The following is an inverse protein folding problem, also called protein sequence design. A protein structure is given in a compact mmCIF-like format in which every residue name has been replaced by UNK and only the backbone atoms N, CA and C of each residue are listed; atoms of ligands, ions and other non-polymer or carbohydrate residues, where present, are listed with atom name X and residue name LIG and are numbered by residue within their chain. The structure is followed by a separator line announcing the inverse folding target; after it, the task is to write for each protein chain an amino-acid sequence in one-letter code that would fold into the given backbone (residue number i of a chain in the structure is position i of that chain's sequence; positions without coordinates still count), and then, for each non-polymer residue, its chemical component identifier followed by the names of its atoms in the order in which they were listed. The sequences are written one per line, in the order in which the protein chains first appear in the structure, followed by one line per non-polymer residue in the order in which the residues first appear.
data_IF_714824233420
#
_entry.id   IF_714824233420
#
_cell.length_a   1.000
_cell.length_b   1.000
_cell.length_c   1.000
_cell.angle_alpha   90.00
_cell.angle_beta   90.00
_cell.angle_gamma   90.00
#
_symmetry.space_group_name_H-M   'P 1'
#
loop_
_entity.id
_entity.type
_entity.pdbx_description
1 polymer ?
#
# COMPACT_ATOMS: atom_id res chain seq x y z
N UNK A 1 -51.94 21.44 -1.71
CA UNK A 1 -51.03 20.03 -0.92
C UNK A 1 -49.61 20.62 -1.40
N UNK A 2 -49.33 21.80 -0.98
CA UNK A 2 -47.39 21.94 -1.38
C UNK A 2 -46.25 22.17 -0.32
N UNK A 3 -46.89 22.48 0.90
CA UNK A 3 -46.54 22.43 1.85
C UNK A 3 -46.03 21.26 2.31
N UNK A 4 -46.78 19.96 2.94
CA UNK A 4 -47.11 19.11 3.12
C UNK A 4 -45.61 17.83 2.25
N UNK A 5 -46.05 18.29 0.66
CA UNK A 5 -44.71 17.44 0.00
C UNK A 5 -43.55 18.42 -0.02
N UNK A 6 -43.26 19.70 -0.06
CA UNK A 6 -41.87 20.03 0.29
C UNK A 6 -41.60 19.90 1.47
N UNK A 7 -41.93 19.64 2.87
CA UNK A 7 -41.74 18.92 3.83
C UNK A 7 -40.64 17.50 3.69
N UNK A 8 -41.62 16.65 2.81
CA UNK A 8 -41.29 15.50 2.92
C UNK A 8 -39.94 15.31 2.05
N UNK A 9 -40.24 16.28 1.03
CA UNK A 9 -39.10 16.07 0.01
C UNK A 9 -37.31 16.77 0.75
N UNK A 10 -37.95 17.89 1.59
CA UNK A 10 -36.90 18.67 2.41
C UNK A 10 -36.44 17.42 3.51
N UNK A 11 -37.60 16.68 4.07
CA UNK A 11 -37.05 15.37 4.96
C UNK A 11 -35.54 14.15 4.09
N UNK A 12 -36.86 14.05 3.05
CA UNK A 12 -35.96 12.93 2.03
C UNK A 12 -34.29 13.37 2.34
N UNK A 13 -34.65 14.59 1.41
CA UNK A 13 -32.76 15.33 0.87
C UNK A 13 -32.19 15.67 2.07
N UNK A 14 -32.80 15.38 2.95
CA UNK A 14 -31.61 15.28 4.64
C UNK A 14 -30.94 14.11 4.94
N UNK A 15 -32.07 12.83 4.81
CA UNK A 15 -31.74 11.44 4.89
C UNK A 15 -31.10 11.29 4.20
N UNK A 16 -30.89 11.52 3.09
CA UNK A 16 -29.89 11.03 1.72
C UNK A 16 -28.75 11.47 2.06
N UNK A 17 -28.81 13.18 2.51
CA UNK A 17 -27.53 13.68 2.91
C UNK A 17 -26.67 13.37 4.00
N UNK A 18 -27.33 12.64 5.03
CA UNK A 18 -26.76 12.56 6.53
C UNK A 18 -26.44 10.89 6.19
N UNK A 19 -26.76 9.98 4.99
CA UNK A 19 -26.68 8.85 4.36
C UNK A 19 -25.21 8.32 3.89
N UNK A 20 -25.34 9.51 3.00
CA UNK A 20 -24.29 9.83 1.78
C UNK A 20 -22.82 10.31 2.97
N UNK A 21 -23.08 10.88 3.65
CA UNK A 21 -21.95 12.03 4.46
C UNK A 21 -21.75 10.87 5.06
N UNK A 22 -22.22 9.91 5.93
CA UNK A 22 -22.11 9.13 6.55
C UNK A 22 -21.32 7.71 5.94
N UNK A 23 -21.33 7.45 4.98
CA UNK A 23 -21.74 6.61 4.20
C UNK A 23 -19.37 7.00 3.22
N UNK A 24 -19.65 8.31 3.23
CA UNK A 24 -18.25 8.67 2.72
C UNK A 24 -17.27 9.70 3.99
N UNK A 25 -17.56 9.10 5.19
CA UNK A 25 -16.82 8.95 6.43
C UNK A 25 -16.33 7.95 6.32
N UNK A 26 -16.90 6.61 6.99
CA UNK A 26 -16.83 5.73 6.66
C UNK A 26 -15.77 5.33 5.99
N UNK A 27 -16.04 5.39 4.61
CA UNK A 27 -14.89 4.97 3.82
C UNK A 27 -13.78 5.65 3.87
N UNK A 28 -13.60 6.98 3.90
CA UNK A 28 -12.58 7.39 4.20
C UNK A 28 -11.38 6.85 5.59
N UNK A 29 -12.30 6.83 6.56
CA UNK A 29 -11.65 6.11 7.94
C UNK A 29 -11.23 4.65 7.54
N UNK A 30 -12.07 4.00 7.23
CA UNK A 30 -11.67 2.57 6.69
C UNK A 30 -10.60 2.12 5.45
N UNK A 31 -10.45 2.99 4.06
CA UNK A 31 -9.41 2.64 3.46
C UNK A 31 -8.92 3.83 3.14
N UNK A 32 -7.36 3.51 4.54
CA UNK A 32 -6.52 4.80 4.79
C UNK A 32 -5.59 4.58 3.35
N UNK A 33 -5.48 5.71 2.85
CA UNK A 33 -4.17 5.70 2.37
C UNK A 33 -3.84 4.38 1.01
N UNK A 34 -5.31 3.64 0.63
CA UNK A 34 -5.18 2.48 -0.16
C UNK A 34 -5.60 2.95 -1.41
N UNK A 35 -4.52 2.64 -2.43
CA UNK A 35 -4.06 3.03 -3.64
C UNK A 35 -2.97 1.80 -4.71
N UNK A 36 -3.55 2.00 -5.77
CA UNK A 36 -2.81 1.28 -7.09
C UNK A 36 -1.94 1.99 -7.03
N UNK A 37 -0.48 1.56 -6.99
CA UNK A 37 0.85 1.86 -7.34
C UNK A 37 1.27 1.19 -8.67
N UNK A 38 0.89 -0.13 -9.32
CA UNK A 38 1.02 -0.60 -10.16
C UNK A 38 0.11 -1.22 -10.57
N UNK A 39 -0.84 -1.25 -11.31
CA UNK A 39 -1.83 -2.36 -11.60
C UNK A 39 -1.36 -3.80 -12.03
N UNK A 40 -2.15 -4.84 -10.96
CA UNK A 40 -1.44 -6.32 -11.33
C UNK A 40 -0.28 -6.48 -10.31
N UNK A 41 0.53 -5.82 -9.66
CA UNK A 41 2.01 -6.03 -9.75
C UNK A 41 1.79 -5.38 -8.16
N UNK A 42 1.59 -4.21 -8.00
CA UNK A 42 1.94 -3.27 -6.20
C UNK A 42 0.87 -2.79 -6.23
N UNK A 43 0.65 -3.11 -4.99
CA UNK A 43 -0.44 -1.52 -4.35
C UNK A 43 -0.45 -0.91 -2.95
N UNK A 44 -1.24 -0.39 -2.53
CA UNK A 44 -0.35 0.41 -0.93
C UNK A 44 -1.54 0.65 -0.33
N UNK A 45 -1.86 0.54 1.23
CA UNK A 45 -2.44 1.24 1.99
C UNK A 45 -1.76 1.96 3.35
N UNK A 46 -2.46 2.46 4.19
CA UNK A 46 -2.37 2.45 5.89
C UNK A 46 -2.84 1.10 6.39
N UNK A 47 -2.50 0.90 7.56
CA UNK A 47 -3.27 -0.29 8.29
C UNK A 47 -4.45 0.10 8.69
N UNK A 48 -4.85 -1.16 7.74
CA UNK A 48 -6.32 -1.31 7.40
C UNK A 48 -6.49 -2.59 8.62
N UNK A 49 -8.44 -2.35 8.88
CA UNK A 49 -8.88 -3.40 9.73
C UNK A 49 -9.04 -4.38 9.12
N UNK A 50 -8.69 -5.90 9.91
CA UNK A 50 -8.31 -7.42 9.03
C UNK A 50 -9.79 -7.36 8.18
N UNK A 51 -11.13 -7.07 8.30
CA UNK A 51 -11.79 -6.88 7.23
C UNK A 51 -11.91 -6.21 6.13
N UNK A 52 -11.42 -4.87 5.88
CA UNK A 52 -10.72 -4.84 4.77
C UNK A 52 -9.45 -5.11 4.21
N UNK A 53 -8.48 -5.63 5.25
CA UNK A 53 -7.51 -6.19 4.63
C UNK A 53 -7.51 -7.40 3.44
N UNK A 54 -8.83 -8.34 4.60
CA UNK A 54 -9.27 -9.58 3.33
C UNK A 54 -10.38 -9.21 2.54
N UNK A 55 -10.80 -7.97 2.16
CA UNK A 55 -11.86 -7.43 0.96
C UNK A 55 -10.07 -6.75 0.11
N UNK A 56 -8.88 -5.94 0.54
CA UNK A 56 -8.80 -5.77 -0.29
C UNK A 56 -7.45 -6.93 -1.06
N UNK A 57 -7.37 -8.05 -0.29
CA UNK A 57 -6.63 -9.29 -0.60
C UNK A 57 -7.65 -10.13 -1.70
N UNK A 58 -8.86 -10.31 -1.41
CA UNK A 58 -9.79 -10.80 -2.47
C UNK A 58 -10.07 -10.13 -4.06
N UNK A 59 -10.04 -8.41 -3.40
CA UNK A 59 -10.38 -7.62 -4.93
C UNK A 59 -9.40 -7.53 -5.84
N UNK A 60 -7.96 -7.40 -5.19
CA UNK A 60 -6.90 -7.38 -6.00
C UNK A 60 -5.91 -9.03 -6.32
N UNK A 61 -6.64 -9.93 -5.53
CA UNK A 61 -6.46 -11.38 -5.43
C UNK A 61 -4.65 -10.85 -5.26
N UNK A 62 -4.26 -10.50 -3.85
CA UNK A 62 -3.31 -10.28 -4.18
C UNK A 62 -2.04 -11.51 -3.44
N UNK A 63 -1.33 -12.33 -3.68
CA UNK A 63 -0.83 -13.02 -2.88
C UNK A 63 -0.06 -12.75 -1.91
N UNK A 64 0.97 -11.61 -1.68
CA UNK A 64 1.47 -11.49 -0.42
C UNK A 64 1.29 -9.90 -0.11
N UNK A 65 0.70 -10.02 1.21
CA UNK A 65 0.49 -8.36 2.18
C UNK A 65 1.93 -8.26 2.90
N UNK A 66 2.70 -6.90 2.68
CA UNK A 66 4.04 -6.90 3.49
C UNK A 66 3.64 -5.72 4.18
N UNK A 67 4.06 -6.13 5.79
CA UNK A 67 3.65 -5.65 7.07
C UNK A 67 4.92 -4.64 7.11
N UNK A 68 4.83 -3.34 7.03
CA UNK A 68 6.74 -2.80 7.25
C UNK A 68 6.72 -2.32 8.82
N UNK A 69 5.52 -2.55 9.61
CA UNK A 69 5.45 -2.11 10.86
C UNK A 69 6.11 -2.99 12.22
N UNK A 70 7.07 -1.89 12.88
CA UNK A 70 7.64 -3.28 13.83
C UNK A 70 6.77 -4.01 14.99
N UNK A 71 7.53 -5.45 15.01
CA UNK A 71 6.93 -6.28 16.25
C UNK A 71 6.08 -5.15 16.96
N UNK A 72 4.77 -5.58 17.54
CA UNK A 72 4.03 -5.03 18.74
C UNK A 72 3.63 -3.80 18.24
N UNK A 73 4.42 -2.67 17.19
CA UNK A 73 3.62 -1.35 16.78
C UNK A 73 2.30 -0.86 17.07
N UNK A 74 1.82 -2.03 16.88
CA UNK A 74 -0.15 -1.84 16.50
C UNK A 74 -0.81 -3.15 17.79
N UNK A 75 0.09 -3.17 18.14
CA UNK A 75 -0.56 -4.12 19.50
C UNK A 75 -0.95 -5.58 19.12
N UNK A 76 -0.63 -6.50 19.68
CA UNK A 76 -1.08 -7.82 19.47
C UNK A 76 -2.50 -8.35 18.80
N UNK A 77 -3.57 -7.35 19.10
CA UNK A 77 -4.64 -7.95 18.86
C UNK A 77 -4.95 -7.53 17.38
N UNK A 78 -4.21 -6.36 16.77
CA UNK A 78 -4.22 -5.91 15.40
C UNK A 78 -3.12 -6.99 14.71
N UNK A 79 -1.70 -6.97 15.25
CA UNK A 79 -1.14 -8.23 14.34
C UNK A 79 -1.63 -9.50 14.05
N UNK A 80 -2.60 -10.05 15.18
CA UNK A 80 -3.67 -11.52 14.89
C UNK A 80 -3.93 -11.14 14.18
N UNK A 81 -5.35 -10.18 14.42
CA UNK A 81 -6.33 -10.02 13.84
C UNK A 81 -5.77 -10.15 11.58
N UNK A 82 -4.37 -9.34 11.53
CA UNK A 82 -3.75 -8.78 10.22
C UNK A 82 -3.55 -10.10 10.03
N UNK A 83 -2.69 -11.29 10.42
CA UNK A 83 -2.48 -12.27 10.26
C UNK A 83 -3.38 -13.15 9.63
N UNK A 84 -4.99 -13.62 10.36
CA UNK A 84 -5.61 -14.39 10.21
C UNK A 84 -6.19 -13.78 9.09
N UNK A 85 -6.76 -12.32 8.79
CA UNK A 85 -7.28 -11.89 7.55
C UNK A 85 -6.99 -12.09 6.58
N UNK A 86 -5.56 -12.08 6.58
CA UNK A 86 -4.27 -12.24 4.71
C UNK A 86 -4.58 -13.87 5.06
N UNK A 87 -4.47 -14.85 5.90
CA UNK A 87 -4.34 -16.09 5.50
C UNK A 87 -5.47 -16.72 5.20
N UNK A 88 -6.40 -16.46 6.37
CA UNK A 88 -8.26 -17.04 5.44
C UNK A 88 -8.20 -16.00 4.02
N UNK A 89 -7.85 -15.25 3.44
CA UNK A 89 -8.49 -14.88 2.14
C UNK A 89 -7.08 -15.29 1.17
N UNK A 90 -6.13 -16.23 2.02
CA UNK A 90 -5.48 -17.16 0.64
C UNK A 90 -4.39 -17.02 -0.16
N UNK A 91 -3.72 -15.50 0.83
CA UNK A 91 -2.66 -14.46 0.71
C UNK A 91 -1.83 -15.31 2.22
N UNK A 92 -0.41 -14.69 1.38
CA UNK A 92 0.73 -15.07 2.58
C UNK A 92 1.00 -13.46 3.33
N UNK A 93 1.61 -13.49 4.56
CA UNK A 93 1.94 -12.18 5.47
C UNK A 93 3.23 -12.35 5.53
N UNK A 94 3.62 -11.27 4.71
CA UNK A 94 5.63 -11.00 4.95
C UNK A 94 5.52 -10.09 6.14
N UNK A 95 5.80 -10.33 7.27
CA UNK A 95 6.60 -9.05 8.15
C UNK A 95 7.68 -8.86 8.33
N UNK A 96 7.82 -7.73 7.63
CA UNK A 96 9.52 -6.92 7.14
C UNK A 96 9.51 -5.88 7.53
N UNK A 97 9.91 -5.67 9.03
CA UNK A 97 9.58 -4.84 10.14
C UNK A 97 10.77 -3.47 8.56
N UNK A 98 10.81 -2.32 8.83
CA UNK A 98 11.38 -1.32 8.55
C UNK A 98 11.70 0.16 9.55
N UNK A 99 12.80 -0.34 9.75
CA UNK A 99 12.98 1.33 11.26
C UNK A 99 12.71 2.53 10.10
N UNK A 100 11.91 3.57 10.82
CA UNK A 100 11.70 4.50 10.12
C UNK A 100 13.35 5.56 9.81
N UNK A 101 14.23 5.17 10.13
CA UNK A 101 16.04 5.80 9.93
C UNK A 101 16.86 4.88 9.56
N UNK A 102 16.06 3.99 8.86
CA UNK A 102 16.91 2.91 7.99
C UNK A 102 17.52 3.43 6.48
N UNK A 103 18.58 3.23 7.29
CA UNK A 103 20.13 3.53 6.05
C UNK A 103 19.71 2.93 4.81
N UNK A 104 19.95 3.09 3.89
CA UNK A 104 19.41 1.84 2.30
C UNK A 104 20.57 0.95 1.61
N UNK A 105 21.63 1.37 2.69
CA UNK A 105 22.79 0.03 2.83
C UNK A 105 22.74 -0.71 4.33
N UNK A 106 21.24 -0.37 5.04
CA UNK A 106 21.86 -1.49 5.65
C UNK A 106 21.42 -3.24 5.38
N UNK A 107 21.96 -3.71 5.61
CA UNK A 107 21.99 -5.70 5.64
C UNK A 107 20.33 -5.83 5.44
N UNK A 108 19.91 -5.26 6.48
CA UNK A 108 18.53 -5.43 6.78
C UNK A 108 17.60 -5.32 6.06
N UNK A 109 17.63 -4.42 4.77
CA UNK A 109 16.80 -4.41 3.97
C UNK A 109 16.82 -5.78 2.78
N UNK A 110 18.07 -6.54 2.96
CA UNK A 110 17.80 -7.08 1.69
C UNK A 110 16.55 -8.50 2.05
N UNK A 111 16.25 -8.82 2.90
CA UNK A 111 14.86 -9.80 2.83
C UNK A 111 14.02 -8.74 2.22
N UNK A 112 14.08 -8.06 2.39
CA UNK A 112 12.88 -6.46 1.41
C UNK A 112 12.88 -6.83 0.03
N UNK A 113 14.17 -6.89 -0.41
CA UNK A 113 14.59 -7.21 -1.54
C UNK A 113 14.66 -8.88 -1.84
N UNK A 114 14.89 -9.90 -1.38
CA UNK A 114 14.40 -10.65 -1.66
C UNK A 114 12.85 -11.18 -1.95
N UNK A 115 11.84 -10.48 -1.60
CA UNK A 115 10.70 -10.29 -1.40
C UNK A 115 9.84 -9.49 -2.65
N UNK A 116 10.83 -8.91 -3.32
CA UNK A 116 10.44 -7.90 -4.24
C UNK A 116 10.85 -9.10 -5.49
N UNK A 117 12.12 -9.73 -5.30
CA UNK A 117 12.38 -10.17 -6.00
C UNK A 117 12.31 -11.81 -6.98
N UNK A 118 11.17 -12.05 -6.32
CA UNK A 118 10.33 -13.40 -5.90
C UNK A 118 8.78 -12.95 -6.79
N UNK A 119 8.69 -13.49 -7.61
CA UNK A 119 7.69 -13.42 -8.73
C UNK A 119 6.59 -13.94 -8.00
N UNK A 120 6.58 -14.91 -7.26
CA UNK A 120 5.29 -15.92 -6.24
C UNK A 120 4.71 -14.64 -5.57
N UNK A 121 5.23 -13.80 -4.92
CA UNK A 121 4.70 -12.79 -4.00
C UNK A 121 3.97 -11.80 -5.08
N UNK A 122 3.87 -11.79 -6.20
CA UNK A 122 2.59 -10.70 -7.14
C UNK A 122 1.75 -11.08 -7.00
N UNK A 123 0.34 -10.33 -7.28
CA UNK A 123 0.71 -9.13 -6.93
C UNK A 123 0.28 -9.06 -5.36
N UNK A 124 1.56 -7.56 -5.34
CA UNK A 124 1.59 -7.42 -3.24
C UNK A 124 1.04 -6.51 -3.07
N UNK A 125 0.32 -5.91 -1.96
CA UNK A 125 0.14 -5.07 -1.14
C UNK A 125 0.68 -4.73 0.49
N UNK A 126 1.51 -3.68 0.16
CA UNK A 126 2.50 -2.92 1.05
C UNK A 126 2.04 -2.19 2.17
N UNK A 127 1.91 -2.02 2.73
CA UNK A 127 1.90 -0.92 4.38
C UNK A 127 2.83 -0.97 5.31
N UNK A 128 2.75 -0.12 6.19
CA UNK A 128 3.01 0.22 7.34
C UNK A 128 1.55 1.07 8.31
N UNK A 129 2.07 1.43 9.30
CA UNK A 129 0.80 2.21 10.33
C UNK A 129 0.15 3.25 9.31
N UNK A 130 0.64 4.31 8.79
CA UNK A 130 0.66 5.23 7.95
C UNK A 130 0.27 4.89 6.73
N UNK A 131 0.81 4.16 6.33
CA UNK A 131 0.54 4.37 4.49
C UNK A 131 1.60 5.07 4.05
N UNK A 132 2.61 6.03 4.80
CA UNK A 132 3.18 7.59 4.43
C UNK A 132 4.89 7.25 3.70
N UNK A 133 5.18 6.80 5.23
CA UNK A 133 7.18 6.84 5.07
C UNK A 133 7.42 5.36 4.72
N UNK A 134 7.76 4.20 5.82
CA UNK A 134 8.32 2.99 4.92
C UNK A 134 7.35 2.49 3.92
N UNK A 135 6.07 2.55 3.79
CA UNK A 135 4.90 2.12 2.49
C UNK A 135 6.05 2.97 1.02
N UNK A 136 6.28 4.76 1.33
CA UNK A 136 7.04 5.17 0.28
C UNK A 136 8.24 4.78 0.17
N UNK A 137 9.30 4.39 1.36
CA UNK A 137 10.84 3.82 0.85
C UNK A 137 10.29 2.36 0.14
N UNK A 138 9.58 1.61 -0.03
CA UNK A 138 9.72 0.20 -0.05
C UNK A 138 8.91 0.45 -1.44
N UNK A 139 8.12 1.16 -1.84
CA UNK A 139 7.51 1.75 -3.04
C UNK A 139 9.00 2.23 -4.01
N UNK A 140 9.89 2.65 -3.36
CA UNK A 140 11.05 3.46 -4.24
C UNK A 140 11.69 2.29 -4.82
N UNK A 141 11.85 1.38 -3.25
CA UNK A 141 13.09 0.27 -3.91
C UNK A 141 12.17 -0.53 -4.77
N UNK A 142 11.22 -0.95 -5.09
CA UNK A 142 10.53 -1.20 -5.86
C UNK A 142 10.44 -0.77 -7.66
N UNK A 143 9.97 0.64 -7.17
CA UNK A 143 10.12 0.87 -8.34
C UNK A 143 11.94 1.04 -9.50
N UNK A 144 12.73 1.35 -8.00
CA UNK A 144 14.15 1.67 -9.08
C UNK A 144 14.60 -0.11 -9.52
N UNK A 145 14.15 -0.75 -8.45
CA UNK A 145 14.34 -1.92 -8.91
C UNK A 145 14.22 -2.86 -9.70
N UNK A 146 12.91 -3.23 -10.26
CA UNK A 146 12.01 -3.91 -10.48
C UNK A 146 11.23 -3.11 -11.84
N UNK A 147 11.69 -1.68 -12.00
CA UNK A 147 11.52 -1.26 -13.22
C UNK A 147 11.99 0.12 -13.85
N UNK A 148 13.15 -0.08 -13.13
CA UNK A 148 14.54 0.77 -13.49
C UNK A 148 13.84 2.38 -13.87
N UNK A 149 12.85 2.68 -12.51
CA UNK A 149 12.72 4.48 -12.07
C UNK A 149 13.53 4.90 -11.55
N UNK A 150 13.96 6.15 -11.86
CA UNK A 150 14.79 6.72 -10.44
C UNK A 150 14.30 7.19 -9.56
N UNK A 151 14.97 7.38 -8.17
CA UNK A 151 14.12 8.03 -6.87
C UNK A 151 12.88 9.23 -7.27
N UNK A 152 13.47 10.33 -7.83
CA UNK A 152 12.97 11.29 -8.40
C UNK A 152 10.98 10.79 -8.91
N UNK A 153 11.40 9.81 -9.98
CA UNK A 153 10.17 9.61 -10.97
C UNK A 153 9.28 8.72 -10.36
N UNK A 154 10.15 7.69 -9.07
CA UNK A 154 9.16 7.40 -8.40
C UNK A 154 8.43 8.31 -7.23
N UNK A 155 9.50 8.89 -6.69
CA UNK A 155 8.49 9.67 -5.65
C UNK A 155 7.53 10.61 -5.94
N UNK A 156 7.90 11.13 -6.65
CA UNK A 156 6.86 12.01 -7.89
C UNK A 156 4.98 11.35 -8.60
N UNK A 157 5.40 10.00 -8.62
CA UNK A 157 3.97 9.06 -9.08
C UNK A 157 3.68 8.82 -7.97
N UNK A 158 4.01 8.72 -6.55
CA UNK A 158 3.27 8.31 -5.16
C UNK A 158 2.40 9.54 -5.34
N UNK A 159 1.39 9.10 -4.31
CA UNK A 159 -0.06 9.82 -3.54
C UNK A 159 0.76 10.65 -2.87
N UNK A 160 0.39 11.99 -2.00
CA UNK A 160 0.93 12.77 -1.04
C UNK A 160 0.29 12.58 0.36
N UNK A 161 -0.95 12.17 -0.03
CA UNK A 161 -2.22 12.30 0.53
C UNK A 161 -2.47 13.01 1.32
N UNK A 162 -2.64 14.29 1.02
CA UNK A 162 -2.86 15.90 1.74
C UNK A 162 -1.53 16.20 2.27
N UNK A 163 -0.01 15.79 1.61
CA UNK A 163 1.05 16.68 2.25
C UNK A 163 1.14 17.69 0.98
N UNK A 164 1.97 18.76 1.04
CA UNK A 164 2.91 19.52 0.39
C UNK A 164 4.00 18.68 -0.82
N UNK A 165 4.58 18.13 -0.04
CA UNK A 165 5.59 17.00 -0.69
C UNK A 165 5.92 15.70 0.31
N UNK A 166 7.13 15.04 -0.15
CA UNK A 166 7.51 13.59 0.37
C UNK A 166 8.04 13.98 1.69
N UNK A 167 8.37 13.48 2.34
CA UNK A 167 9.18 14.10 3.55
C UNK A 167 10.22 13.44 3.58
N UNK A 168 11.24 14.60 4.09
CA UNK A 168 12.40 14.90 3.67
C UNK A 168 13.28 12.98 3.90
N UNK A 169 13.13 12.91 4.93
CA UNK A 169 13.63 11.18 5.51
C UNK A 169 13.59 10.06 3.92
N UNK A 170 12.71 10.56 3.24
CA UNK A 170 11.87 9.44 2.18
C UNK A 170 12.51 9.87 1.02
N UNK A 171 12.90 11.01 0.40
CA UNK A 171 13.77 11.71 -0.31
C UNK A 171 15.10 10.82 -0.36
N UNK A 172 15.53 11.41 1.02
CA UNK A 172 17.02 10.95 1.62
C UNK A 172 17.05 9.58 1.23
N UNK A 173 16.16 8.67 1.58
CA UNK A 173 16.16 7.29 1.40
C UNK A 173 16.56 6.94 -0.25
N UNK A 174 15.19 7.47 -1.01
CA UNK A 174 15.24 6.95 -2.44
C UNK A 174 16.42 7.29 -3.35
N UNK A 175 16.50 9.08 -2.94
CA UNK A 175 18.00 8.94 -3.63
C UNK A 175 19.33 8.13 -3.36
N UNK A 176 19.97 7.76 -2.04
CA UNK A 176 20.73 7.24 -1.51
C UNK A 176 20.65 5.66 -2.11
N UNK A 177 19.80 5.39 -1.76
CA UNK A 177 18.95 3.70 -2.54
C UNK A 177 19.44 3.74 -4.16
N UNK A 178 18.89 4.75 -4.73
CA UNK A 178 19.12 4.51 -6.49
C UNK A 178 20.55 4.19 -6.52
N UNK A 179 21.52 5.13 -5.46
CA UNK A 179 23.05 5.55 -5.72
C UNK A 179 23.63 4.18 -5.76
N UNK A 180 23.20 3.44 -4.28
CA UNK A 180 24.07 2.11 -3.63
C UNK A 180 23.71 0.98 -4.65
N UNK A 181 22.16 1.32 -5.56
CA UNK A 181 21.78 -0.26 -6.27
C UNK A 181 21.70 0.23 -7.75
N UNK A 182 22.24 0.99 -8.22
CA UNK A 182 22.32 1.86 -9.81
C UNK A 182 23.57 0.68 -10.56
N UNK A 183 24.35 -0.15 -9.79
CA UNK A 183 24.60 -1.59 -10.85
C UNK A 183 23.71 -2.55 -11.03
N UNK A 184 22.07 -2.46 -10.62
CA UNK A 184 21.43 -3.75 -10.27
C UNK A 184 19.97 -3.51 -11.34
N UNK A 185 20.27 -2.48 -11.84
CA UNK A 185 19.21 -2.15 -13.33
C UNK A 185 19.64 -3.39 -14.11
N UNK A 186 18.11 -3.67 -14.76
CA UNK A 186 17.72 -4.66 -14.30
C UNK A 186 18.51 -6.34 -15.29
N UNK A 187 18.62 -7.35 -14.31
CA UNK A 187 18.69 -8.52 -14.92
C UNK A 187 17.42 -9.18 -15.10
N UNK A 188 16.54 -8.62 -14.45
CA UNK A 188 15.33 -8.95 -14.37
C UNK A 188 14.20 -8.59 -14.86
N UNK A 189 13.73 -8.31 -16.14
CA UNK A 189 11.94 -7.20 -16.44
C UNK A 189 11.10 -7.78 -15.85
N UNK A 190 9.67 -7.12 -15.96
CA UNK A 190 8.37 -7.43 -15.26
C UNK A 190 8.10 -8.59 -16.51
N UNK A 191 8.64 -8.07 -17.71
CA UNK A 191 8.03 -9.07 -18.43
C UNK A 191 8.68 -10.10 -18.82
N UNK A 192 10.01 -10.74 -17.98
CA UNK A 192 10.35 -11.65 -17.82
C UNK A 192 10.08 -12.58 -16.64
N UNK A 193 9.83 -11.72 -15.43
CA UNK A 193 8.68 -12.36 -14.62
C UNK A 193 7.32 -12.87 -14.85
N UNK A 194 6.68 -12.94 -15.94
CA UNK A 194 5.19 -13.60 -17.04
C UNK A 194 4.40 -14.05 -15.59
N UNK A 195 4.09 -12.77 -14.79
CA UNK A 195 2.75 -12.15 -13.95
C UNK A 195 1.81 -12.05 -14.93
N UNK A 196 1.84 -11.64 -16.28
CA UNK A 196 0.80 -11.48 -17.09
C UNK A 196 0.17 -12.92 -17.37
N UNK A 197 -0.81 -13.33 -16.61
CA UNK A 197 -2.13 -14.37 -17.37
C UNK A 197 -2.32 -13.70 -18.75
N UNK A 198 -1.87 -13.95 -19.81
CA UNK A 198 -2.61 -14.09 -21.23
C UNK A 198 -4.37 -13.61 -20.68
N UNK A 199 -4.94 -12.56 -20.93
CA UNK A 199 -6.64 -12.23 -20.35
C UNK A 199 -7.09 -12.53 -21.25
N UNK A 200 -7.46 -13.98 -21.29
CA UNK A 200 -8.44 -14.04 -22.60
C UNK A 200 -10.09 -13.38 -22.11
#
# INVERSE_FOLDING_TARGET
MTRRTALLSLSALLVCGVAAGGYAYHQHHTYKHVATHEAGMMYRSAWCEPEVMAELVERWQIRSVVNLCAPGEMGEARWEGERQAVSNAGAQLLELDMPLDIDPADPRLQKHMDALADPNNYPMLVHCQHGVTRTAKFLAMYDIVMRGRSADQSLDAQPLFGRDRQNVHVTAFAGQFEKAHKSLYPRVSAADLGVLRDSL
#
